data_IF_541819834961
#
_entry.id   IF_541819834961
#
_cell.length_a   1.000
_cell.length_b   1.000
_cell.length_c   1.000
_cell.angle_alpha   90.00
_cell.angle_beta   90.00
_cell.angle_gamma   90.00
#
_symmetry.space_group_name_H-M   'P 1'
#
loop_
_entity.id
_entity.type
_entity.pdbx_description
1 polymer ?
#
# COMPACT_ATOMS: atom_id res chain seq x y z
N UNK A 1 4.15 0.18 7.85
CA UNK A 1 4.25 -0.26 8.98
C UNK A 1 4.29 0.12 10.51
N UNK A 2 3.28 0.27 10.82
CA UNK A 2 2.88 0.82 12.37
C UNK A 2 2.20 -0.60 12.82
N UNK A 3 1.67 -1.45 11.96
CA UNK A 3 1.19 -2.57 12.29
C UNK A 3 1.83 -3.43 13.52
N UNK A 4 1.53 -3.92 14.93
CA UNK A 4 1.58 -4.51 15.80
C UNK A 4 2.98 -4.00 16.54
N UNK A 5 3.36 -2.73 15.96
CA UNK A 5 4.24 -1.46 16.71
C UNK A 5 3.26 -0.54 17.84
N UNK A 6 2.23 -0.39 17.48
CA UNK A 6 1.73 0.12 18.72
C UNK A 6 0.37 -0.65 19.32
N UNK A 7 0.43 -0.25 20.70
CA UNK A 7 -0.36 -1.35 21.44
C UNK A 7 -2.14 -0.63 21.27
N UNK A 8 -3.10 -1.06 21.05
CA UNK A 8 -4.12 -1.01 20.63
C UNK A 8 -4.93 -0.58 19.58
N UNK A 9 -3.98 -0.44 18.40
CA UNK A 9 -4.11 -0.19 16.94
C UNK A 9 -4.08 -1.54 16.12
N UNK A 10 -5.05 -1.62 15.65
CA UNK A 10 -5.60 -2.65 14.70
C UNK A 10 -5.43 -2.06 13.17
N UNK A 11 -5.11 -2.58 12.47
CA UNK A 11 -5.13 -2.54 11.31
C UNK A 11 -4.76 -3.69 10.44
N UNK A 12 -5.82 -3.26 9.00
CA UNK A 12 -6.31 -4.30 8.08
C UNK A 12 -5.76 -3.67 6.59
N UNK A 13 -5.06 -4.27 6.09
CA UNK A 13 -5.08 -4.30 4.40
C UNK A 13 -5.53 -4.76 3.54
N UNK A 14 -6.68 -4.49 2.88
CA UNK A 14 -7.58 -5.12 1.88
C UNK A 14 -6.63 -5.62 0.67
N UNK A 15 -5.85 -4.14 0.16
CA UNK A 15 -5.03 -4.57 -1.26
C UNK A 15 -3.81 -4.44 -1.29
N UNK A 16 -2.69 -5.15 -1.90
CA UNK A 16 -1.38 -4.83 -2.17
C UNK A 16 -1.31 -4.03 -3.20
N UNK A 17 -2.29 -3.53 -4.31
CA UNK A 17 -2.04 -3.21 -5.42
C UNK A 17 -1.43 -1.45 -5.32
N UNK A 18 -0.49 -1.07 -5.69
CA UNK A 18 0.84 0.14 -6.14
C UNK A 18 -0.77 1.33 -5.61
N UNK A 19 -0.13 2.09 -4.77
CA UNK A 19 -1.11 3.29 -4.84
C UNK A 19 -2.75 2.92 -4.28
N UNK A 20 -2.54 1.88 -3.60
CA UNK A 20 -3.92 1.49 -3.32
C UNK A 20 -3.92 0.59 -2.04
N UNK A 21 -2.74 0.63 -1.49
CA UNK A 21 -2.57 -0.43 -0.19
C UNK A 21 -2.30 0.41 1.11
N UNK A 22 -3.01 1.38 1.08
CA UNK A 22 -3.37 2.21 2.40
C UNK A 22 -3.72 1.17 3.48
N UNK A 23 -3.51 0.67 4.51
CA UNK A 23 -4.59 0.07 5.44
C UNK A 23 -5.64 0.72 6.55
N UNK A 24 -6.28 0.35 6.24
CA UNK A 24 -7.20 0.95 7.27
C UNK A 24 -7.22 0.95 8.89
N UNK A 25 -7.65 1.76 9.67
CA UNK A 25 -6.95 1.52 10.85
C UNK A 25 -8.11 1.68 12.04
N UNK A 26 -7.93 0.79 12.97
CA UNK A 26 -8.32 0.67 14.22
C UNK A 26 -7.95 0.98 15.84
N UNK A 27 -8.51 2.30 16.57
CA UNK A 27 -8.49 2.25 17.74
C UNK A 27 -9.20 1.29 18.47
N UNK A 28 -8.92 0.51 19.65
CA UNK A 28 -10.01 -0.11 20.30
C UNK A 28 -10.69 -1.45 19.75
N UNK A 29 -10.85 -1.86 18.56
CA UNK A 29 -11.25 -2.60 17.49
C UNK A 29 -12.60 -2.18 16.83
N UNK A 30 -13.42 -2.68 16.49
CA UNK A 30 -14.28 -1.92 15.37
C UNK A 30 -16.13 -1.55 15.76
N UNK A 31 -15.71 -0.30 16.49
CA UNK A 31 -16.95 0.19 17.24
C UNK A 31 -18.39 0.06 16.54
N UNK A 32 -18.31 0.00 15.15
CA UNK A 32 -19.59 0.73 14.19
C UNK A 32 -19.87 -0.29 13.09
N UNK A 33 -20.80 -0.60 12.88
CA UNK A 33 -21.35 -1.34 11.23
C UNK A 33 -20.83 -0.70 10.03
N UNK A 34 -20.59 0.83 10.23
CA UNK A 34 -20.17 1.05 9.41
C UNK A 34 -18.76 1.91 9.39
N UNK A 35 -18.01 1.53 8.29
CA UNK A 35 -16.38 1.43 8.02
C UNK A 35 -16.04 3.17 7.93
N UNK A 36 -16.57 4.01 7.88
CA UNK A 36 -16.29 5.33 7.68
C UNK A 36 -16.23 6.01 9.28
N UNK A 37 -17.56 5.72 9.91
CA UNK A 37 -17.88 6.24 11.83
C UNK A 37 -16.72 5.19 12.35
N UNK A 38 -16.06 4.20 12.08
CA UNK A 38 -15.14 3.56 13.15
C UNK A 38 -13.90 3.92 12.76
N UNK A 39 -13.60 4.67 11.85
CA UNK A 39 -11.90 5.40 11.76
C UNK A 39 -11.97 6.52 12.98
N UNK A 40 -10.40 5.77 13.18
CA UNK A 40 -9.85 7.18 14.40
C UNK A 40 -9.64 8.15 13.35
N UNK A 41 -9.47 9.57 14.14
CA UNK A 41 -9.22 11.02 13.78
C UNK A 41 -7.92 11.06 13.60
N UNK A 42 -7.39 11.21 12.40
CA UNK A 42 -6.38 11.55 11.86
C UNK A 42 -5.53 12.99 11.85
N UNK A 43 -4.48 13.70 12.64
CA UNK A 43 -3.96 14.77 12.63
C UNK A 43 -2.49 14.98 12.25
N UNK A 44 -2.50 15.44 11.48
CA UNK A 44 -0.80 16.00 11.28
C UNK A 44 -0.36 17.06 11.45
N UNK A 45 0.54 17.28 12.66
CA UNK A 45 1.12 18.62 12.97
C UNK A 45 -0.52 19.72 13.35
N UNK A 46 -1.19 18.95 13.74
CA UNK A 46 -2.92 19.61 14.43
C UNK A 46 -3.57 19.58 13.19
N UNK A 47 -3.64 19.19 12.07
CA UNK A 47 -4.36 19.37 10.51
C UNK A 47 -4.49 18.32 10.38
N UNK A 48 -6.31 17.80 10.53
CA UNK A 48 -6.51 16.76 9.91
C UNK A 48 -6.42 16.27 8.55
N UNK A 49 -5.72 15.26 8.32
CA UNK A 49 -5.14 14.57 6.99
C UNK A 49 -4.60 13.25 7.13
N UNK A 50 -5.13 12.38 6.13
CA UNK A 50 -4.42 11.32 6.30
C UNK A 50 -3.12 10.88 6.72
N UNK A 51 -1.70 10.34 6.61
CA UNK A 51 -0.55 10.40 7.05
C UNK A 51 -0.13 8.77 6.43
N UNK A 52 -0.89 8.02 5.69
CA UNK A 52 -0.44 7.45 4.73
C UNK A 52 0.44 7.70 3.78
N UNK A 53 0.46 8.78 3.44
CA UNK A 53 0.96 9.65 2.18
C UNK A 53 2.43 10.23 2.75
N UNK A 54 2.80 10.24 4.01
CA UNK A 54 3.84 11.12 4.26
C UNK A 54 5.28 9.88 4.10
N UNK A 55 6.46 10.87 3.59
CA UNK A 55 7.37 9.85 3.89
C UNK A 55 7.68 9.57 5.57
N UNK A 56 8.11 8.06 5.63
CA UNK A 56 7.83 8.24 7.00
C UNK A 56 9.59 8.62 8.14
N UNK A 57 10.57 8.74 6.84
CA UNK A 57 11.61 9.85 7.06
C UNK A 57 11.20 11.38 7.90
N UNK A 58 10.09 11.83 7.34
CA UNK A 58 9.73 13.11 7.81
C UNK A 58 8.71 13.34 9.29
N UNK A 59 8.47 12.09 9.60
CA UNK A 59 8.06 11.59 10.42
C UNK A 59 9.06 11.11 12.11
N UNK A 60 8.47 12.59 13.29
CA UNK A 60 9.28 12.61 14.52
C UNK A 60 9.15 11.77 15.39
N UNK A 61 7.46 11.75 15.47
CA UNK A 61 6.56 10.67 16.42
C UNK A 61 5.09 10.13 16.23
N UNK A 62 4.74 9.01 16.20
CA UNK A 62 2.95 8.68 16.35
C UNK A 62 2.56 8.40 17.68
N UNK A 63 1.24 9.40 17.93
CA UNK A 63 0.79 8.87 19.57
C UNK A 63 -0.20 8.57 19.33
N UNK A 64 -0.67 7.48 19.80
CA UNK A 64 -2.40 6.86 19.73
C UNK A 64 -2.88 7.32 21.23
N UNK A 65 -3.97 8.67 20.96
CA UNK A 65 -4.87 8.43 22.17
C UNK A 65 -6.14 7.75 21.93
N UNK A 66 -6.09 7.16 23.09
CA UNK A 66 -7.27 5.81 23.22
C UNK A 66 -8.44 6.29 24.29
N UNK A 67 -7.78 7.06 25.34
CA UNK A 67 -8.55 7.19 26.62
C UNK A 67 -9.21 8.52 26.36
N UNK A 68 -10.77 8.50 26.50
CA UNK A 68 -12.25 9.18 26.79
C UNK A 68 -11.53 10.72 27.13
N UNK A 69 -10.66 10.78 28.13
CA UNK A 69 -10.38 12.02 28.68
C UNK A 69 -9.41 12.79 27.84
N UNK A 70 -8.72 11.66 26.69
CA UNK A 70 -7.33 12.45 26.28
C UNK A 70 -8.12 13.03 24.56
N UNK A 71 -8.90 12.10 24.24
CA UNK A 71 -10.10 12.70 23.27
C UNK A 71 -11.11 13.47 23.34
N UNK A 72 -11.55 13.63 24.57
CA UNK A 72 -12.67 15.07 25.01
C UNK A 72 -12.51 16.24 24.04
N UNK A 73 -10.91 16.61 24.07
CA UNK A 73 -10.66 17.87 23.53
C UNK A 73 -10.70 18.11 21.92
N UNK A 74 -10.93 16.33 21.01
CA UNK A 74 -11.28 16.69 19.48
C UNK A 74 -13.30 16.41 19.55
N UNK A 75 -13.73 16.24 20.86
CA UNK A 75 -15.18 16.62 20.63
C UNK A 75 -16.02 14.66 20.03
N UNK A 76 -16.89 14.40 19.52
CA UNK A 76 -17.42 13.79 19.15
C UNK A 76 -16.44 12.80 17.50
N UNK A 77 -15.83 14.00 16.69
CA UNK A 77 -14.53 13.03 16.15
C UNK A 77 -13.78 12.58 16.53
N UNK A 78 -13.45 12.89 17.88
CA UNK A 78 -12.27 11.35 18.40
C UNK A 78 -12.56 10.19 19.35
N UNK A 79 -14.24 10.53 19.37
CA UNK A 79 -14.62 9.01 19.98
C UNK A 79 -13.82 7.44 19.79
N UNK A 80 -13.63 7.45 18.66
CA UNK A 80 -12.73 6.02 17.83
C UNK A 80 -11.14 6.47 18.14
N UNK A 81 -10.81 6.95 18.90
CA UNK A 81 -9.58 7.44 19.30
C UNK A 81 -9.07 8.22 18.24
N UNK A 82 -7.65 8.89 18.37
CA UNK A 82 -7.41 10.08 17.70
C UNK A 82 -5.71 9.80 17.31
N UNK A 83 -4.99 9.78 16.20
CA UNK A 83 -3.61 9.47 15.82
C UNK A 83 -3.15 10.69 15.59
N UNK A 84 -2.29 11.10 16.74
CA UNK A 84 -1.59 12.10 16.33
C UNK A 84 0.03 12.08 15.81
N UNK A 85 -0.03 12.59 14.68
CA UNK A 85 1.54 12.33 13.87
C UNK A 85 2.74 13.87 14.02
N UNK A 86 3.35 14.00 14.51
CA UNK A 86 4.58 14.59 14.45
C UNK A 86 5.37 14.79 13.63
N UNK A 87 5.86 15.74 12.90
CA UNK A 87 6.48 15.67 11.91
C UNK A 87 7.96 16.39 12.41
N UNK A 88 9.27 16.10 12.09
CA UNK A 88 10.41 16.64 12.50
C UNK A 88 10.72 17.97 11.85
N UNK A 89 11.61 18.49 12.96
CA UNK A 89 11.40 19.65 13.07
C UNK A 89 13.14 20.16 13.04
N UNK A 90 13.61 21.57 13.13
CA UNK A 90 14.83 22.19 13.15
C UNK A 90 15.09 22.06 14.42
N UNK A 91 16.78 22.13 14.59
CA UNK A 91 16.85 22.33 15.95
C UNK A 91 18.21 23.10 15.78
N UNK A 92 18.25 23.56 16.95
CA UNK A 92 19.77 25.11 17.08
C UNK A 92 21.02 24.37 17.13
N UNK A 93 21.59 24.59 15.82
CA UNK A 93 23.13 23.94 15.00
C UNK A 93 23.28 23.90 13.90
N UNK A 94 24.35 23.28 13.77
CA UNK A 94 24.86 23.70 12.60
C UNK A 94 23.84 22.70 11.26
N UNK A 95 23.94 22.96 10.36
CA UNK A 95 23.14 22.24 9.51
C UNK A 95 23.62 20.58 9.11
N UNK A 96 22.66 20.05 9.26
CA UNK A 96 22.71 18.63 9.11
C UNK A 96 21.70 17.61 7.43
N UNK A 97 22.40 17.80 7.01
CA UNK A 97 21.86 16.95 5.59
C UNK A 97 22.07 15.10 6.01
N UNK A 98 20.85 14.46 5.76
CA UNK A 98 20.55 13.08 5.38
C UNK A 98 19.98 12.37 4.07
N UNK A 99 20.62 11.40 3.71
CA UNK A 99 20.45 10.85 3.11
C UNK A 99 20.13 9.26 3.21
N UNK A 100 19.22 8.70 2.73
CA UNK A 100 18.49 7.63 2.71
C UNK A 100 18.23 6.79 1.53
N UNK A 101 18.23 5.66 1.48
CA UNK A 101 18.11 5.19 0.58
C UNK A 101 17.53 3.26 0.91
N UNK A 102 16.39 3.49 0.37
CA UNK A 102 15.77 1.78 0.57
C UNK A 102 15.28 0.90 -0.47
N UNK A 103 15.75 -0.21 -1.00
CA UNK A 103 15.38 -0.98 -2.06
C UNK A 103 14.83 -2.43 -1.39
N UNK A 104 13.36 -2.64 -1.22
CA UNK A 104 12.97 -3.61 -1.09
C UNK A 104 12.54 -4.59 -2.53
N UNK A 105 11.95 -5.63 -2.08
CA UNK A 105 11.30 -6.50 -3.47
C UNK A 105 10.19 -7.20 -2.64
N UNK A 106 8.57 -6.39 -3.02
CA UNK A 106 7.87 -7.32 -2.86
C UNK A 106 7.41 -8.80 -3.45
N UNK A 107 6.94 -9.34 -2.31
CA UNK A 107 6.82 -10.95 -3.10
C UNK A 107 4.98 -10.98 -2.54
N UNK A 108 4.50 -11.65 -3.60
CA UNK A 108 2.96 -12.34 -3.15
C UNK A 108 3.13 -13.27 -1.62
N UNK A 109 2.50 -12.82 -0.72
CA UNK A 109 2.52 -13.65 0.48
C UNK A 109 1.48 -14.94 0.43
N UNK A 110 0.65 -14.89 -0.27
CA UNK A 110 0.17 -15.99 -1.13
C UNK A 110 -0.49 -16.48 -2.69
N UNK A 111 0.13 -17.19 -2.93
CA UNK A 111 -1.01 -17.40 -4.28
C UNK A 111 -1.35 -18.89 -4.04
N UNK A 112 -2.74 -18.33 -4.95
CA UNK A 112 -4.17 -19.96 -5.20
C UNK A 112 -3.22 -20.84 -5.61
N UNK A 113 -3.18 -21.67 -5.65
CA UNK A 113 -2.54 -23.41 -6.09
C UNK A 113 -3.95 -23.41 -6.95
N UNK A 114 -3.82 -23.33 -8.55
CA UNK A 114 -4.60 -23.72 -9.06
C UNK A 114 -4.57 -25.19 -9.63
N UNK A 115 -5.86 -25.89 -9.94
CA UNK A 115 -5.83 -27.16 -10.44
C UNK A 115 -5.20 -27.32 -11.90
N UNK A 116 -4.23 -27.90 -12.56
CA UNK A 116 -4.31 -27.79 -13.78
C UNK A 116 -5.36 -28.66 -14.27
N UNK A 117 -4.93 -28.53 -15.73
CA UNK A 117 -6.16 -28.95 -17.19
C UNK A 117 -6.65 -30.28 -16.43
N UNK A 118 -5.47 -31.48 -16.36
CA UNK A 118 -5.85 -32.45 -15.89
C UNK A 118 -6.32 -32.78 -14.98
N UNK A 119 -5.96 -32.34 -13.74
CA UNK A 119 -6.72 -31.99 -12.59
C UNK A 119 -8.14 -31.87 -12.65
N UNK A 120 -8.33 -30.83 -12.99
CA UNK A 120 -9.65 -29.86 -13.38
C UNK A 120 -10.48 -31.17 -14.20
N UNK A 121 -9.70 -31.47 -15.46
CA UNK A 121 -10.59 -32.71 -16.18
C UNK A 121 -11.41 -33.87 -15.25
N UNK A 122 -10.72 -34.56 -14.60
CA UNK A 122 -10.74 -35.22 -13.66
C UNK A 122 -11.58 -34.90 -12.60
N UNK A 123 -11.66 -34.22 -12.14
CA UNK A 123 -11.86 -33.57 -10.65
C UNK A 123 -13.96 -33.16 -11.74
N UNK A 124 -13.62 -32.82 -13.23
CA UNK A 124 -15.26 -32.46 -13.33
C UNK A 124 -16.28 -34.02 -14.13
N UNK A 125 -15.15 -34.33 -14.50
CA UNK A 125 -15.79 -35.59 -14.66
C UNK A 125 -16.27 -36.68 -13.23
N UNK A 126 -15.23 -36.67 -13.01
CA UNK A 126 -16.09 -37.38 -11.26
C UNK A 126 -17.54 -36.38 -10.87
N UNK A 127 -17.42 -34.90 -10.81
CA UNK A 127 -18.40 -34.73 -10.32
C UNK A 127 -19.94 -35.06 -11.36
N UNK A 128 -19.45 -35.37 -12.52
CA UNK A 128 -20.48 -35.70 -13.33
C UNK A 128 -21.60 -37.08 -13.60
N UNK A 129 -20.40 -37.91 -12.85
CA UNK A 129 -20.36 -39.41 -12.45
C UNK A 129 -21.37 -39.30 -11.43
N UNK A 130 -20.74 -38.44 -10.52
CA UNK A 130 -21.61 -38.46 -9.02
C UNK A 130 -23.32 -37.92 -9.13
N UNK A 131 -23.20 -36.89 -10.47
CA UNK A 131 -24.91 -36.45 -10.78
C UNK A 131 -25.47 -37.82 -11.44
N UNK A 132 -24.61 -38.43 -11.78
CA UNK A 132 -25.67 -39.99 -12.18
C UNK A 132 -25.64 -39.45 -14.21
N UNK A 133 -24.28 -39.13 -14.43
CA UNK A 133 -24.18 -38.92 -15.93
C UNK A 133 -23.14 -39.67 -16.16
N UNK A 134 -23.48 -40.70 -17.00
CA UNK A 134 -22.99 -42.07 -17.77
C UNK A 134 -21.51 -41.69 -18.36
N UNK A 135 -20.25 -42.49 -18.38
CA UNK A 135 -19.37 -42.62 -18.97
C UNK A 135 -18.76 -42.02 -20.24
N UNK A 136 -20.24 -42.34 -21.02
CA UNK A 136 -20.07 -41.91 -22.40
C UNK A 136 -21.04 -40.36 -22.99
N UNK A 137 -21.07 -40.34 -21.74
CA UNK A 137 -21.61 -38.83 -21.68
C UNK A 137 -20.75 -37.82 -20.95
N UNK A 138 -19.32 -38.71 -20.62
CA UNK A 138 -18.60 -37.53 -19.78
C UNK A 138 -18.17 -36.26 -20.32
N UNK A 139 -17.91 -34.52 -20.13
CA UNK A 139 -17.14 -33.60 -20.98
C UNK A 139 -16.08 -33.84 -21.33
N UNK A 140 -15.11 -34.47 -20.74
CA UNK A 140 -13.82 -34.96 -21.17
C UNK A 140 -13.45 -36.32 -20.77
N UNK A 141 -13.34 -36.56 -22.80
CA UNK A 141 -12.75 -38.23 -23.16
C UNK A 141 -11.36 -38.26 -22.39
N UNK A 142 -11.32 -39.70 -22.28
CA UNK A 142 -10.11 -40.28 -21.53
C UNK A 142 -9.09 -40.00 -22.63
N UNK A 143 -9.42 -39.64 -23.66
CA UNK A 143 -7.81 -39.63 -24.64
C UNK A 143 -7.90 -37.96 -24.17
N UNK A 144 -8.68 -37.23 -24.08
CA UNK A 144 -8.42 -35.89 -23.93
C UNK A 144 -7.54 -35.39 -22.65
N UNK A 145 -8.16 -36.25 -21.87
CA UNK A 145 -7.61 -36.65 -20.23
C UNK A 145 -5.93 -36.82 -20.54
N UNK A 146 -5.73 -37.88 -21.10
CA UNK A 146 -4.35 -38.56 -21.55
C UNK A 146 -3.80 -36.67 -22.14
N UNK A 147 -3.98 -36.23 -23.04
CA UNK A 147 -3.81 -35.12 -23.95
C UNK A 147 -3.26 -33.76 -22.82
N UNK A 148 -3.75 -33.61 -21.70
CA UNK A 148 -3.62 -32.86 -21.08
C UNK A 148 -2.69 -33.46 -19.49
N UNK A 149 -2.56 -34.55 -19.36
CA UNK A 149 -1.56 -35.11 -18.46
C UNK A 149 -0.37 -35.18 -19.53
N UNK A 150 0.23 -35.73 -20.42
CA UNK A 150 1.30 -35.44 -21.74
C UNK A 150 1.62 -34.31 -22.00
N UNK A 151 1.03 -33.29 -22.27
CA UNK A 151 0.87 -32.14 -22.96
C UNK A 151 1.24 -32.36 -24.33
N UNK A 152 0.78 -33.23 -24.70
CA UNK A 152 0.76 -33.95 -26.40
C UNK A 152 0.88 -32.80 -27.60
N UNK A 153 -0.32 -31.89 -27.24
CA UNK A 153 -0.86 -30.98 -27.89
C UNK A 153 -1.62 -29.62 -27.46
N UNK A 154 -0.47 -28.83 -26.60
CA UNK A 154 -0.54 -27.61 -25.99
C UNK A 154 -1.33 -26.49 -27.15
N UNK A 155 -1.03 -26.56 -28.03
CA UNK A 155 -2.60 -25.55 -29.29
C UNK A 155 -3.99 -26.41 -28.85
N UNK A 156 -4.01 -27.24 -28.88
CA UNK A 156 -5.48 -27.33 -28.57
C UNK A 156 -5.93 -28.01 -27.52
N UNK A 157 -4.95 -28.86 -26.71
CA UNK A 157 -5.27 -28.76 -24.93
C UNK A 157 -4.40 -28.30 -24.28
N UNK A 158 -4.50 -27.23 -24.23
CA UNK A 158 -3.62 -25.99 -23.27
C UNK A 158 -3.33 -26.19 -21.62
N UNK A 159 -2.30 -26.49 -21.01
CA UNK A 159 -2.34 -26.78 -19.53
C UNK A 159 -1.28 -25.59 -19.49
N UNK A 160 -1.83 -24.39 -19.35
CA UNK A 160 -1.68 -22.98 -18.94
C UNK A 160 -1.79 -22.79 -16.96
N UNK A 161 -0.36 -22.30 -16.57
CA UNK A 161 -0.32 -22.05 -15.01
C UNK A 161 -0.65 -19.87 -15.61
N UNK A 162 -2.06 -20.09 -15.47
CA UNK A 162 -2.46 -18.51 -15.54
C UNK A 162 -1.63 -17.42 -14.62
N UNK A 163 -0.83 -18.17 -13.44
CA UNK A 163 -0.78 -17.37 -11.97
C UNK A 163 0.70 -17.53 -12.58
N UNK A 164 1.62 -18.29 -13.05
CA UNK A 164 2.90 -18.34 -13.47
C UNK A 164 3.08 -16.92 -14.62
N UNK A 165 1.80 -17.18 -15.16
CA UNK A 165 1.58 -16.37 -16.75
C UNK A 165 1.46 -14.74 -16.42
N UNK A 166 0.87 -14.51 -15.59
CA UNK A 166 0.34 -13.37 -15.09
C UNK A 166 0.62 -12.54 -13.60
N UNK A 167 1.34 -13.31 -12.69
CA UNK A 167 2.12 -12.90 -12.22
C UNK A 167 3.68 -12.82 -11.82
N UNK A 168 4.03 -11.65 -11.69
CA UNK A 168 5.44 -11.94 -11.22
C UNK A 168 5.86 -12.38 -9.93
N UNK A 169 7.09 -13.08 -9.66
CA UNK A 169 7.68 -13.74 -8.19
C UNK A 169 7.97 -12.58 -7.12
N UNK A 170 8.24 -11.66 -7.48
CA UNK A 170 8.97 -10.08 -7.19
C UNK A 170 8.83 -8.73 -8.04
N UNK A 171 8.36 -7.85 -7.35
CA UNK A 171 8.41 -6.41 -7.96
C UNK A 171 9.36 -5.54 -6.94
N UNK A 172 9.87 -4.33 -7.80
CA UNK A 172 10.44 -3.85 -7.33
C UNK A 172 10.41 -2.37 -6.16
N UNK A 173 10.68 -2.32 -5.10
CA UNK A 173 9.96 -0.82 -4.43
C UNK A 173 11.46 -0.39 -4.21
N UNK A 174 11.08 1.08 -4.66
CA UNK A 174 12.55 2.13 -4.04
C UNK A 174 11.96 3.12 -3.36
N UNK A 175 12.99 3.32 -2.31
CA UNK A 175 12.50 5.10 -1.72
C UNK A 175 14.04 5.44 -1.30
N UNK A 176 13.97 7.03 -2.12
CA UNK A 176 15.24 7.79 -1.50
C UNK A 176 14.70 9.15 -1.31
N UNK A 177 15.21 9.49 0.20
CA UNK A 177 14.83 10.61 0.82
C UNK A 177 16.32 11.42 0.49
N UNK A 178 16.23 12.78 1.03
CA UNK A 178 17.08 13.66 1.39
C UNK A 178 16.38 14.69 2.36
N UNK A 179 17.46 14.87 3.50
CA UNK A 179 16.53 16.30 4.14
C UNK A 179 17.49 17.01 4.93
N UNK A 180 17.45 17.75 5.20
CA UNK A 180 18.20 19.01 6.17
C UNK A 180 17.65 19.77 6.90
N UNK A 181 18.16 19.39 8.52
CA UNK A 181 17.91 20.17 9.68
C UNK A 181 18.79 21.08 9.79
N UNK A 182 18.43 22.11 10.51
CA UNK A 182 19.48 22.86 11.48
C UNK A 182 18.76 24.19 12.17
N UNK A 183 19.76 25.15 11.99
CA UNK A 183 18.89 26.42 12.55
C UNK A 183 19.92 27.09 13.86
N UNK A 184 19.31 28.51 13.98
CA UNK A 184 19.86 29.29 15.32
C UNK A 184 18.88 29.69 16.14
N UNK A 185 18.72 30.20 17.04
CA UNK A 185 18.35 30.11 18.31
C UNK A 185 17.20 30.77 18.13
N UNK A 186 17.07 32.14 16.56
CA UNK A 186 16.08 32.99 15.60
C UNK A 186 15.40 32.13 14.91
N UNK A 187 15.68 30.95 14.05
CA UNK A 187 15.50 30.57 13.10
C UNK A 187 15.91 28.83 13.23
N UNK A 188 14.70 27.98 12.85
CA UNK A 188 14.99 26.42 13.14
C UNK A 188 14.48 26.41 12.04
N UNK A 189 15.21 25.16 11.19
CA UNK A 189 14.40 24.50 9.92
C UNK A 189 14.57 22.72 9.82
N UNK A 190 13.84 22.52 8.98
CA UNK A 190 13.54 21.33 8.07
C UNK A 190 13.19 21.16 7.20
N UNK A 191 13.51 20.64 5.90
CA UNK A 191 13.74 20.27 4.72
C UNK A 191 13.54 19.13 4.47
N UNK A 192 12.65 18.54 3.83
CA UNK A 192 12.77 16.94 3.03
C UNK A 192 12.24 16.99 1.34
N UNK A 193 12.92 16.00 0.78
CA UNK A 193 12.18 15.57 -0.31
C UNK A 193 12.32 14.08 -0.05
N UNK A 194 11.02 13.85 -0.96
CA UNK A 194 11.46 12.07 -0.95
C UNK A 194 10.68 11.68 -2.60
N UNK A 195 11.49 10.70 -2.49
CA UNK A 195 10.98 9.96 -4.05
C UNK A 195 10.97 8.34 -3.53
N UNK A 196 9.38 7.74 -3.61
CA UNK A 196 8.91 6.47 -3.91
C UNK A 196 8.59 5.88 -4.58
N UNK A 197 9.28 4.87 -5.54
CA UNK A 197 8.23 3.79 -6.34
C UNK A 197 7.93 2.82 -6.58
N UNK A 198 7.16 1.97 -6.92
CA UNK A 198 6.49 0.68 -6.73
C UNK A 198 5.94 0.21 -7.87
N UNK A 199 7.00 -0.83 -8.14
CA UNK A 199 5.97 -1.57 -9.22
C UNK A 199 5.13 -2.54 -8.64
N UNK A 200 4.14 -2.85 -9.76
CA UNK A 200 2.94 -3.55 -10.04
C UNK A 200 3.83 -5.11 -10.15
N UNK A 201 2.51 -6.01 -9.04
CA UNK A 201 3.65 -7.70 -9.20
C UNK A 201 2.38 -8.45 -10.65
N UNK A 202 1.75 -7.93 -11.11
CA UNK A 202 1.23 -8.36 -12.62
C UNK A 202 2.40 -8.01 -13.71
N UNK A 203 2.47 -9.05 -14.62
CA UNK A 203 3.16 -9.19 -15.90
C UNK A 203 2.56 -8.17 -16.77
N UNK A 204 3.62 -7.32 -17.62
CA UNK A 204 2.72 -6.55 -18.70
C UNK A 204 3.13 -7.76 -19.82
N UNK A 205 1.95 -7.63 -20.95
CA UNK A 205 2.37 -8.00 -22.03
C UNK A 205 2.83 -6.46 -23.17
N UNK A 206 3.70 -6.74 -23.67
CA UNK A 206 4.06 -5.52 -24.32
C UNK A 206 2.83 -5.61 -25.50
N UNK A 207 2.54 -4.64 -25.83
CA UNK A 207 1.63 -4.70 -26.95
C UNK A 207 1.82 -3.18 -27.68
N UNK A 208 2.35 -3.00 -28.94
CA UNK A 208 2.64 -2.08 -29.43
C UNK A 208 3.46 -0.47 -28.59
N UNK A 209 4.88 -1.93 -27.80
CA UNK A 209 5.87 -0.78 -27.21
C UNK A 209 5.64 -0.07 -26.24
N UNK A 210 4.09 -0.28 -25.57
CA UNK A 210 3.87 0.29 -24.43
C UNK A 210 3.49 -0.65 -23.11
N UNK A 211 4.83 -0.49 -21.89
CA UNK A 211 4.43 -0.58 -20.72
C UNK A 211 3.42 -0.58 -20.07
N UNK A 212 2.15 -1.62 -19.97
CA UNK A 212 1.25 -1.55 -19.56
C UNK A 212 1.22 -1.92 -17.85
N UNK A 213 2.08 -1.94 -17.28
CA UNK A 213 2.49 -1.86 -16.25
C UNK A 213 1.66 -1.07 -14.88
N UNK A 214 1.55 -1.94 -13.83
CA UNK A 214 0.66 -0.94 -12.84
C UNK A 214 2.10 -0.06 -12.29
N UNK A 215 2.30 1.17 -12.04
CA UNK A 215 3.46 1.50 -11.56
C UNK A 215 3.24 2.71 -11.13
N UNK A 216 3.23 2.96 -9.61
CA UNK A 216 2.94 3.66 -8.03
C UNK A 216 4.54 4.49 -8.35
N UNK A 217 4.58 6.03 -8.72
CA UNK A 217 5.30 6.63 -8.10
C UNK A 217 4.92 7.97 -7.19
N UNK A 218 5.37 8.21 -6.34
CA UNK A 218 4.84 9.66 -5.33
C UNK A 218 6.16 10.15 -5.18
N UNK A 219 6.39 11.49 -5.23
CA UNK A 219 6.95 12.72 -4.81
C UNK A 219 6.56 13.57 -3.70
N UNK A 220 7.19 13.06 -2.33
CA UNK A 220 6.96 14.23 -1.03
C UNK A 220 7.83 15.27 -0.84
N UNK A 221 7.31 16.62 -0.40
CA UNK A 221 7.91 17.58 -0.04
C UNK A 221 7.88 18.03 1.05
N UNK A 222 8.64 18.85 2.31
CA UNK A 222 8.07 19.14 3.31
C UNK A 222 9.04 20.18 4.07
N UNK A 223 8.65 21.10 4.24
CA UNK A 223 9.39 22.48 4.97
C UNK A 223 8.98 22.98 6.35
N UNK A 224 9.46 22.72 7.00
CA UNK A 224 8.71 23.15 8.56
C UNK A 224 10.00 24.08 9.41
N UNK A 225 9.15 25.26 9.72
CA UNK A 225 9.96 26.37 10.21
C UNK A 225 9.45 26.95 11.17
N UNK A 226 10.55 27.12 12.13
CA UNK A 226 9.96 27.91 13.60
C UNK A 226 10.75 28.83 13.77
N UNK A 227 10.63 30.12 13.99
CA UNK A 227 11.15 31.45 13.44
C UNK A 227 10.22 32.42 15.40
N UNK A 228 11.48 32.42 15.89
CA UNK A 228 11.51 33.89 16.99
C UNK A 228 11.66 35.01 16.39
N UNK A 229 10.45 35.99 16.00
CA UNK A 229 10.43 37.42 14.96
C UNK A 229 10.94 37.86 16.51
N UNK A 230 10.67 37.84 17.53
CA UNK A 230 10.79 38.89 18.57
C UNK A 230 10.97 37.77 19.83
N UNK A 231 11.39 38.56 21.15
CA UNK A 231 11.43 37.69 22.46
C UNK A 231 10.12 36.89 22.75
N UNK A 232 8.86 37.82 22.24
CA UNK A 232 7.65 37.81 22.84
C UNK A 232 6.55 37.26 21.56
N UNK A 233 7.29 36.97 20.11
CA UNK A 233 6.48 36.38 19.10
C UNK A 233 7.23 35.39 18.60
N UNK A 234 6.59 34.34 18.25
CA UNK A 234 7.34 33.34 17.75
C UNK A 234 5.93 33.31 16.09
N UNK A 235 6.58 32.49 15.15
CA UNK A 235 5.69 32.02 13.83
C UNK A 235 6.31 30.71 13.52
N UNK A 236 5.17 29.75 13.23
CA UNK A 236 5.66 28.29 12.65
C UNK A 236 4.57 28.31 11.54
N UNK A 237 5.66 28.03 10.38
CA UNK A 237 5.01 27.37 9.00
C UNK A 237 5.48 26.42 8.39
N UNK A 238 4.34 25.23 8.57
CA UNK A 238 4.33 24.31 8.18
C UNK A 238 3.91 23.98 6.56
N UNK A 239 4.61 23.95 5.91
CA UNK A 239 4.66 23.54 4.10
C UNK A 239 5.29 21.59 3.93
N UNK A 240 3.81 20.95 3.24
CA UNK A 240 4.22 19.85 3.27
C UNK A 240 2.66 19.22 2.02
N UNK A 241 3.63 18.61 1.32
CA UNK A 241 2.83 18.21 0.17
C UNK A 241 3.47 16.90 -1.16
N UNK A 242 2.43 16.58 -1.69
CA UNK A 242 3.45 15.32 -2.48
C UNK A 242 1.91 15.08 -3.71
N UNK A 243 2.80 14.62 -4.61
CA UNK A 243 2.36 14.27 -6.19
C UNK A 243 2.39 12.61 -6.36
N UNK A 244 1.50 11.99 -6.79
CA UNK A 244 1.20 11.11 -7.08
C UNK A 244 0.67 10.72 -8.51
N UNK A 245 1.73 9.91 -9.13
CA UNK A 245 1.32 9.41 -10.44
C UNK A 245 1.28 7.99 -10.15
N UNK A 246 -0.04 7.39 -10.89
CA UNK A 246 -0.45 5.96 -10.68
C UNK A 246 -0.73 5.71 -12.47
N UNK A 247 0.25 4.83 -13.04
CA UNK A 247 0.07 4.24 -14.02
C UNK A 247 -0.87 2.87 -13.95
N UNK A 248 -1.85 2.57 -14.72
CA UNK A 248 -2.96 1.08 -14.63
C UNK A 248 -2.80 0.89 -16.04
N UNK A 249 -3.09 -0.06 -16.64
CA UNK A 249 -3.56 -0.16 -17.86
C UNK A 249 -4.74 0.14 -18.15
N UNK A 250 -4.75 0.73 -19.59
CA UNK A 250 -5.85 1.45 -20.07
C UNK A 250 -7.06 0.74 -20.04
N UNK A 251 -8.23 1.64 -19.52
CA UNK A 251 -9.22 1.15 -19.52
C UNK A 251 -9.52 0.55 -21.29
N UNK A 252 -10.47 -0.57 -21.64
CA UNK A 252 -11.12 -0.59 -22.66
C UNK A 252 -11.77 0.40 -23.29
N UNK A 253 -12.24 1.78 -22.48
CA UNK A 253 -13.06 2.60 -22.93
C UNK A 253 -12.33 3.90 -23.43
N UNK A 254 -11.11 3.81 -23.46
CA UNK A 254 -10.14 4.83 -23.47
C UNK A 254 -9.44 4.73 -25.14
N UNK A 255 -10.41 3.91 -25.50
CA UNK A 255 -9.45 3.66 -27.27
C UNK A 255 -10.55 4.57 -28.21
#
# INVERSE_FOLDING_TARGET
ALTGKVTGLASVQSSGQPGADDATLYVRGVGSLSTDLSQPLMLVDGVERSFFQLDPNEVESITVLKDASATAVFGVRGANGVILVTTKRGTSGKAKVNFSTTYAWQMPSRVPEFADSYGYANAYNNAQLHDGVSEDQLAFSSDIIEKFRTNSDPLVYPNTDWTDMLIKKSALQTQHNFNISGGSERVKYFASLGVFTQDGLFKTFEENGNDKGFKYNRYNYRINMDINVTSTTSMQINLGGYLCLLYTSPSPRDG
#
